data_IF_351830835108
#
_entry.id   IF_351830835108
#
_cell.length_a   1.000
_cell.length_b   1.000
_cell.length_c   1.000
_cell.angle_alpha   90.00
_cell.angle_beta   90.00
_cell.angle_gamma   90.00
#
_symmetry.space_group_name_H-M   'P 1'
#
loop_
_entity.id
_entity.type
_entity.pdbx_description
1 polymer ?
#
# COMPACT_ATOMS: atom_id res chain seq x y z
N UNK A 1 -7.41 -2.88 -16.24
CA UNK A 1 -7.32 -3.51 -15.55
C UNK A 1 -6.53 -2.41 -13.83
N UNK A 2 -7.19 -2.33 -13.01
CA UNK A 2 -6.60 -1.42 -11.83
C UNK A 2 -6.17 -2.03 -10.62
N UNK A 3 -5.39 -1.79 -10.16
CA UNK A 3 -5.00 -1.87 -8.85
C UNK A 3 -5.53 -0.86 -7.74
N UNK A 4 -6.13 -1.61 -6.85
CA UNK A 4 -7.01 -0.65 -5.33
C UNK A 4 -5.94 -0.19 -4.49
N UNK A 5 -5.16 0.38 -3.96
CA UNK A 5 -4.89 0.44 -2.89
C UNK A 5 -5.69 0.65 -2.09
N UNK A 6 -5.04 -0.04 -0.89
CA UNK A 6 -6.10 0.41 0.44
C UNK A 6 -5.49 1.07 1.48
N UNK A 7 -5.75 2.78 1.29
CA UNK A 7 -4.81 3.49 1.89
C UNK A 7 -5.47 3.66 3.47
N UNK A 8 -5.05 3.66 4.21
CA UNK A 8 -5.07 3.98 6.21
C UNK A 8 -4.73 5.46 5.84
N UNK A 9 -6.28 5.76 6.60
CA UNK A 9 -5.94 7.09 7.21
C UNK A 9 -6.05 7.67 8.34
N UNK A 10 -6.14 6.45 9.47
CA UNK A 10 -6.89 6.43 10.54
C UNK A 10 -7.05 4.71 10.92
N UNK A 11 -6.91 4.75 12.49
CA UNK A 11 -7.70 3.01 13.06
C UNK A 11 -9.26 2.64 12.02
N UNK A 12 -9.81 3.65 11.96
CA UNK A 12 -10.99 3.35 11.33
C UNK A 12 -11.66 4.17 10.38
N UNK A 13 -10.59 4.72 9.64
CA UNK A 13 -10.87 5.53 8.29
C UNK A 13 -10.02 5.04 6.86
N UNK A 14 -10.23 4.34 5.95
CA UNK A 14 -9.07 3.57 4.81
C UNK A 14 -10.31 4.15 3.45
N UNK A 15 -9.20 4.42 2.59
CA UNK A 15 -9.49 5.71 1.19
C UNK A 15 -9.24 3.95 -0.22
N UNK A 16 -9.63 3.87 -0.71
CA UNK A 16 -9.62 3.04 -1.82
C UNK A 16 -8.82 3.90 -3.15
N UNK A 17 -7.97 4.07 -3.59
CA UNK A 17 -6.94 4.95 -4.53
C UNK A 17 -6.74 3.81 -6.05
N UNK A 18 -7.74 4.24 -6.96
CA UNK A 18 -7.81 2.97 -7.89
C UNK A 18 -6.31 3.40 -8.80
N UNK A 19 -5.36 2.83 -9.45
CA UNK A 19 -4.06 3.38 -10.31
C UNK A 19 -4.63 2.28 -11.72
N UNK A 20 -4.30 2.65 -12.34
CA UNK A 20 -4.30 2.02 -13.87
C UNK A 20 -3.14 1.10 -13.95
N UNK A 21 -3.32 -0.05 -14.56
CA UNK A 21 -2.04 -1.16 -14.74
C UNK A 21 -1.86 -0.90 -15.64
N UNK A 22 -0.71 -0.80 -16.48
CA UNK A 22 -0.10 -0.74 -17.54
C UNK A 22 -0.43 -2.08 -18.19
N UNK A 23 -0.06 -1.97 -19.82
CA UNK A 23 -0.24 -3.30 -20.56
C UNK A 23 0.69 -4.22 -20.00
N UNK A 24 0.72 -5.62 -20.26
CA UNK A 24 1.67 -6.39 -19.82
C UNK A 24 2.29 -6.70 -18.54
N UNK A 25 2.05 -5.52 -17.50
CA UNK A 25 2.22 -5.56 -16.46
C UNK A 25 0.69 -5.95 -15.22
N UNK A 26 1.18 -6.90 -14.03
CA UNK A 26 0.17 -7.78 -13.13
C UNK A 26 -0.12 -6.50 -12.19
N UNK A 27 -1.12 -6.86 -11.38
CA UNK A 27 -1.40 -5.57 -9.98
C UNK A 27 -0.31 -6.03 -9.27
N UNK A 28 0.30 -7.11 -9.04
CA UNK A 28 1.34 -7.28 -8.19
C UNK A 28 2.22 -6.99 -8.30
N UNK A 29 2.94 -6.52 -9.40
CA UNK A 29 3.99 -6.16 -10.12
C UNK A 29 4.48 -4.47 -10.02
N UNK A 30 3.03 -3.70 -10.50
CA UNK A 30 2.36 -2.53 -10.23
C UNK A 30 2.98 -1.94 -8.77
N UNK A 31 2.23 -3.29 -7.75
CA UNK A 31 2.11 -2.55 -6.42
C UNK A 31 3.79 -2.78 -6.01
N UNK A 32 4.43 -3.79 -6.30
CA UNK A 32 5.79 -3.75 -5.96
C UNK A 32 6.98 -2.57 -6.41
N UNK A 33 6.55 -1.99 -7.47
CA UNK A 33 6.95 -0.86 -8.06
C UNK A 33 6.87 0.32 -7.49
N UNK A 34 5.56 0.65 -7.30
CA UNK A 34 5.18 1.84 -6.38
C UNK A 34 4.89 2.34 -4.86
N UNK A 35 5.10 1.03 -4.77
CA UNK A 35 4.65 0.60 -2.84
C UNK A 35 6.48 0.40 -2.56
N UNK A 36 6.76 1.30 -1.47
CA UNK A 36 8.02 1.04 -0.95
C UNK A 36 8.30 0.75 0.99
N UNK A 37 8.52 -0.10 1.71
CA UNK A 37 8.67 -0.62 2.66
C UNK A 37 9.15 0.47 3.91
N UNK A 38 8.84 0.88 4.60
CA UNK A 38 9.59 1.57 6.17
C UNK A 38 9.80 0.95 7.29
N UNK A 39 11.17 0.40 7.70
CA UNK A 39 10.68 0.02 9.13
C UNK A 39 11.03 0.71 10.16
N UNK A 40 10.20 0.56 11.23
CA UNK A 40 10.08 0.91 12.66
C UNK A 40 9.44 2.25 11.68
N UNK A 41 8.15 2.37 11.97
CA UNK A 41 7.82 4.25 11.02
C UNK A 41 7.57 4.86 12.28
N UNK A 42 7.59 6.34 12.46
CA UNK A 42 8.06 7.10 13.54
C UNK A 42 6.43 6.99 14.60
N UNK A 43 5.83 6.54 13.90
CA UNK A 43 4.25 6.22 14.80
C UNK A 43 4.37 5.29 15.36
N UNK A 44 4.92 4.47 14.77
CA UNK A 44 5.33 3.26 15.68
C UNK A 44 5.61 3.07 16.81
N UNK A 45 5.07 2.45 18.37
CA UNK A 45 5.62 2.55 18.87
C UNK A 45 5.11 0.60 19.51
N UNK A 46 6.54 -0.20 19.03
CA UNK A 46 6.71 -1.28 19.25
C UNK A 46 7.78 -1.81 20.47
N UNK A 47 7.33 -2.95 21.18
CA UNK A 47 8.16 -3.38 22.21
C UNK A 47 9.79 -4.27 21.98
N UNK A 48 10.34 -3.38 20.81
CA UNK A 48 11.44 -3.82 20.62
C UNK A 48 11.52 -4.89 19.18
N UNK A 49 9.81 -4.77 18.80
CA UNK A 49 9.75 -5.68 17.78
C UNK A 49 10.29 -5.03 16.01
N UNK A 50 10.82 -5.46 15.27
CA UNK A 50 10.44 -4.92 14.00
C UNK A 50 9.38 -4.63 13.28
N UNK A 51 9.08 -3.77 12.80
CA UNK A 51 8.09 -3.44 12.37
C UNK A 51 7.85 -2.94 11.12
N UNK A 52 7.07 -3.78 9.84
CA UNK A 52 7.20 -3.01 8.51
C UNK A 52 6.10 -2.62 8.17
N UNK A 53 6.05 -1.33 7.41
CA UNK A 53 5.04 -0.79 7.15
C UNK A 53 5.50 -0.36 5.44
N UNK A 54 4.01 -0.63 4.86
CA UNK A 54 4.09 -0.44 3.62
C UNK A 54 3.73 1.07 2.86
N UNK A 55 4.12 1.68 1.92
CA UNK A 55 3.64 3.02 1.55
C UNK A 55 3.61 3.41 0.35
N UNK A 56 2.47 4.18 0.05
CA UNK A 56 2.85 4.91 -1.26
C UNK A 56 2.56 6.36 -1.45
N UNK A 57 3.45 7.31 -1.83
CA UNK A 57 3.50 8.44 -2.07
C UNK A 57 3.20 9.32 -0.63
N UNK A 58 3.82 8.54 0.39
CA UNK A 58 4.18 8.64 2.10
C UNK A 58 2.55 8.72 2.48
N UNK A 59 2.00 7.63 2.36
CA UNK A 59 1.02 7.57 2.56
C UNK A 59 0.68 6.08 3.26
N UNK A 60 0.38 5.51 3.99
CA UNK A 60 0.61 3.89 4.64
C UNK A 60 -0.71 3.70 3.45
N UNK A 61 -0.12 2.06 3.38
CA UNK A 61 -0.29 1.13 2.82
C UNK A 61 -1.10 -0.15 3.79
N UNK A 62 -2.81 -0.51 3.69
CA UNK A 62 -3.15 -1.90 4.42
C UNK A 62 -2.95 -3.12 3.73
N UNK A 63 -3.34 -2.65 2.06
CA UNK A 63 -3.36 -3.77 0.96
C UNK A 63 -3.74 -3.35 -0.27
N UNK A 64 -3.88 -4.18 -0.88
CA UNK A 64 -4.16 -4.09 -2.49
C UNK A 64 -4.95 -4.62 -2.82
N UNK A 65 -6.15 -4.65 -3.68
CA UNK A 65 -6.75 -6.12 -4.52
C UNK A 65 -6.57 -5.33 -5.77
N UNK A 66 -7.13 -5.86 -6.90
CA UNK A 66 -6.96 -6.00 -8.46
C UNK A 66 -8.40 -5.84 -9.01
N UNK A 67 -8.78 -4.90 -9.27
CA UNK A 67 -10.44 -4.70 -10.06
C UNK A 67 -9.76 -5.25 -11.71
N UNK A 68 -10.61 -6.09 -12.27
CA UNK A 68 -10.16 -6.73 -13.89
C UNK A 68 -11.02 -5.74 -15.13
N UNK A 69 -11.86 -5.14 -14.69
CA UNK A 69 -12.75 -4.20 -15.10
C UNK A 69 -12.36 -2.97 -15.78
#
# INVERSE_FOLDING_TARGET
MKLILIIVLSSTLYEFKPIDVPPGMSCSQLYDKIVYYVKNPNYFQGNGQIWIQAFHNKQAVGGYYCETK
#
